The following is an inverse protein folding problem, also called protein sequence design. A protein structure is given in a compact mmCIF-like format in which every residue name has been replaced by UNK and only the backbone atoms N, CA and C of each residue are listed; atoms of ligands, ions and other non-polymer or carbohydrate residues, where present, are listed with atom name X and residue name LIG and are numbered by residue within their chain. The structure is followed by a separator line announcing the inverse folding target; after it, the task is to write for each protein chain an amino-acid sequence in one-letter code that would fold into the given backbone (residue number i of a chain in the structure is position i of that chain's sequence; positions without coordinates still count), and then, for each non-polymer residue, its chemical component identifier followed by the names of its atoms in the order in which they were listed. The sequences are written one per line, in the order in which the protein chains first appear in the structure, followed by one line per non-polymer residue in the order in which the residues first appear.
data_IF_187746654706
#
_entry.id   IF_187746654706
#
_cell.length_a   1.000
_cell.length_b   1.000
_cell.length_c   1.000
_cell.angle_alpha   90.00
_cell.angle_beta   90.00
_cell.angle_gamma   90.00
#
_symmetry.space_group_name_H-M   'P 1'
#
loop_
_entity.id
_entity.type
_entity.pdbx_description
1 polymer ?
#
# COMPACT_ATOMS: atom_id res chain seq x y z
N UNK A 1 -24.86 -16.20 5.72
CA UNK A 1 -24.33 -15.49 5.07
C UNK A 1 -22.54 -15.86 4.91
N UNK A 2 -22.17 -15.62 3.77
CA UNK A 2 -20.81 -16.18 3.65
C UNK A 2 -20.25 -14.93 2.45
N UNK A 3 -19.47 -14.44 2.90
CA UNK A 3 -18.83 -13.20 2.04
C UNK A 3 -17.58 -13.00 2.57
N UNK A 4 -16.87 -13.53 1.14
CA UNK A 4 -15.10 -13.85 0.79
C UNK A 4 -14.88 -11.91 0.40
N UNK A 5 -13.62 -11.93 0.31
CA UNK A 5 -12.62 -10.80 -0.54
C UNK A 5 -11.52 -11.35 -1.36
N UNK A 6 -11.61 -9.88 -2.51
CA UNK A 6 -10.33 -10.32 -3.41
C UNK A 6 -9.67 -9.26 -3.58
N UNK A 7 -8.77 -9.40 -4.17
CA UNK A 7 -7.44 -8.48 -4.49
C UNK A 7 -7.46 -8.26 -5.92
N UNK A 8 -7.68 -7.07 -6.68
CA UNK A 8 -7.64 -7.01 -8.45
C UNK A 8 -5.97 -6.18 -8.09
N UNK A 9 -5.70 -6.57 -9.44
CA UNK A 9 -4.64 -4.98 -10.25
C UNK A 9 -5.75 -4.57 -11.44
N UNK A 10 -5.79 -2.95 -11.33
CA UNK A 10 -6.05 -2.58 -12.28
C UNK A 10 -5.41 -1.99 -12.93
N UNK A 11 -5.39 -2.20 -14.66
CA UNK A 11 -4.85 -1.48 -15.48
C UNK A 11 -5.04 -0.03 -15.80
N UNK A 12 -4.23 0.78 -15.53
CA UNK A 12 -4.90 2.58 -15.63
C UNK A 12 -4.95 2.82 -16.67
N UNK A 13 -4.79 2.39 -17.40
CA UNK A 13 -5.15 2.92 -19.33
C UNK A 13 -5.92 2.16 -19.82
N UNK A 14 -6.27 0.86 -20.08
CA UNK A 14 -6.96 -0.39 -20.58
C UNK A 14 -8.78 -0.22 -19.08
N UNK A 15 -8.40 0.06 -18.46
CA UNK A 15 -9.45 -0.22 -17.36
C UNK A 15 -9.34 -1.47 -16.45
N UNK A 16 -9.12 -2.99 -17.53
CA UNK A 16 -8.96 -3.73 -16.95
C UNK A 16 -8.55 -4.47 -15.53
N UNK A 17 -8.98 -5.17 -15.62
CA UNK A 17 -8.62 -5.82 -13.83
C UNK A 17 -8.52 -7.16 -13.56
N UNK A 18 -6.76 -7.46 -13.08
CA UNK A 18 -6.37 -8.81 -13.07
C UNK A 18 -6.48 -9.37 -11.34
N UNK A 19 -7.13 -10.35 -11.35
CA UNK A 19 -7.35 -10.86 -9.86
C UNK A 19 -6.36 -11.39 -9.69
N UNK A 20 -5.74 -10.76 -8.24
CA UNK A 20 -4.33 -11.14 -8.05
C UNK A 20 -4.60 -12.56 -6.61
N UNK A 21 -5.24 -12.14 -5.86
CA UNK A 21 -5.75 -13.30 -5.07
C UNK A 21 -7.34 -13.07 -4.46
N UNK A 22 -7.56 -14.20 -4.60
CA UNK A 22 -9.19 -14.65 -3.60
C UNK A 22 -8.69 -15.45 -2.54
N UNK A 23 -9.66 -14.79 -1.24
CA UNK A 23 -9.90 -15.59 0.15
C UNK A 23 -10.57 -17.32 -0.56
N UNK A 24 -9.67 -17.92 0.45
CA UNK A 24 -9.81 -19.49 0.32
C UNK A 24 -10.80 -20.25 1.24
N UNK A 25 -11.06 -18.99 2.66
CA UNK A 25 -11.81 -19.83 3.96
C UNK A 25 -13.12 -19.96 3.58
N UNK A 26 -13.56 -18.92 2.72
CA UNK A 26 -14.87 -18.63 2.66
C UNK A 26 -15.59 -19.88 1.63
N UNK A 27 -15.32 -19.50 0.36
CA UNK A 27 -15.75 -20.85 -0.75
C UNK A 27 -15.24 -22.30 0.20
N UNK A 28 -14.22 -22.41 0.64
CA UNK A 28 -13.99 -23.72 1.58
C UNK A 28 -15.33 -24.14 2.64
N UNK A 29 -15.41 -22.92 3.44
CA UNK A 29 -16.90 -23.54 4.10
C UNK A 29 -17.78 -23.41 3.58
N UNK A 30 -18.31 -22.10 2.44
CA UNK A 30 -19.24 -22.90 1.33
C UNK A 30 -19.68 -24.08 0.77
N UNK A 31 -18.39 -24.66 0.57
CA UNK A 31 -18.32 -26.08 0.23
C UNK A 31 -18.81 -27.23 1.15
N UNK A 32 -18.29 -26.99 2.42
CA UNK A 32 -19.05 -27.55 3.29
C UNK A 32 -20.36 -27.36 4.22
N UNK A 33 -21.30 -26.05 3.74
CA UNK A 33 -22.49 -25.87 4.38
C UNK A 33 -23.18 -26.58 2.92
N UNK A 34 -22.67 -26.56 1.90
CA UNK A 34 -23.67 -27.06 0.65
C UNK A 34 -23.81 -28.36 1.01
N UNK A 35 -22.96 -29.61 1.66
CA UNK A 35 -22.81 -30.65 1.88
C UNK A 35 -23.45 -30.86 3.01
N UNK A 36 -23.92 -29.88 4.00
CA UNK A 36 -24.69 -30.32 5.56
C UNK A 36 -26.10 -29.78 5.00
N UNK A 37 -26.28 -29.25 4.13
CA UNK A 37 -27.64 -28.72 3.72
C UNK A 37 -27.72 -28.48 2.27
N UNK A 38 -28.14 -29.98 1.48
CA UNK A 38 -28.34 -30.01 0.53
C UNK A 38 -29.49 -29.42 -0.13
N UNK A 39 -30.61 -28.90 0.31
CA UNK A 39 -31.93 -28.97 0.17
C UNK A 39 -31.87 -27.15 0.37
N UNK A 40 -30.81 -26.44 0.72
CA UNK A 40 -30.71 -24.69 1.03
C UNK A 40 -30.56 -24.67 -0.35
N UNK A 41 -31.25 -23.48 -1.03
CA UNK A 41 -30.76 -22.64 -2.40
C UNK A 41 -29.82 -21.55 -2.02
N UNK A 42 -28.88 -21.14 -3.03
CA UNK A 42 -28.14 -20.29 -3.22
C UNK A 42 -29.08 -19.25 -3.60
N UNK A 43 -28.53 -18.26 -2.22
CA UNK A 43 -28.95 -16.44 -2.89
C UNK A 43 -28.84 -16.03 -4.13
N UNK A 44 -29.38 -15.73 -4.98
CA UNK A 44 -29.38 -14.75 -6.02
C UNK A 44 -29.18 -13.55 -5.69
N UNK A 45 -28.58 -12.79 -6.54
CA UNK A 45 -27.88 -10.82 -6.35
C UNK A 45 -29.31 -10.60 -5.61
N UNK A 46 -30.65 -11.04 -6.51
CA UNK A 46 -31.78 -9.97 -6.18
C UNK A 46 -32.39 -10.19 -4.59
N UNK A 47 -31.83 -11.87 -4.28
CA UNK A 47 -32.63 -12.18 -3.35
C UNK A 47 -32.27 -11.45 -1.86
N UNK A 48 -33.37 -11.50 -0.82
CA UNK A 48 -33.03 -10.60 0.51
C UNK A 48 -32.34 -11.49 1.06
N UNK A 49 -31.14 -11.52 2.02
CA UNK A 49 -30.68 -12.43 3.28
C UNK A 49 -31.60 -12.28 4.24
N UNK A 50 -31.02 -13.94 4.57
CA UNK A 50 -31.76 -13.93 5.89
C UNK A 50 -30.89 -13.29 6.79
N UNK A 51 -31.83 -12.53 7.83
CA UNK A 51 -31.36 -11.37 8.85
C UNK A 51 -30.57 -12.83 10.00
N UNK A 52 -31.36 -13.66 9.92
CA UNK A 52 -30.62 -14.61 11.25
C UNK A 52 -29.98 -16.16 10.34
N UNK A 53 -28.87 -15.87 8.95
CA UNK A 53 -28.58 -17.21 9.03
C UNK A 53 -27.77 -18.15 9.76
N UNK A 54 -27.88 -19.37 9.47
CA UNK A 54 -27.07 -20.32 10.19
C UNK A 54 -25.72 -20.46 10.26
N UNK A 55 -25.20 -20.17 8.97
CA UNK A 55 -23.63 -19.64 9.42
C UNK A 55 -23.35 -18.43 8.77
N UNK A 56 -22.90 -17.36 9.25
CA UNK A 56 -21.84 -16.08 9.34
C UNK A 56 -20.87 -16.17 8.98
N UNK A 57 -19.69 -16.36 7.67
CA UNK A 57 -18.54 -16.15 7.82
C UNK A 57 -18.21 -15.22 6.70
N UNK A 58 -17.71 -14.34 7.96
CA UNK A 58 -16.66 -12.95 7.32
C UNK A 58 -15.22 -12.89 6.42
N UNK A 59 -14.62 -12.45 5.41
CA UNK A 59 -13.36 -12.11 5.78
C UNK A 59 -13.31 -10.76 5.35
N UNK A 60 -11.93 -10.16 5.91
CA UNK A 60 -12.01 -9.09 5.71
C UNK A 60 -10.11 -8.97 5.12
N UNK A 61 -9.68 -7.87 4.28
CA UNK A 61 -8.24 -8.17 3.52
C UNK A 61 -7.83 -6.55 3.89
N UNK A 62 -7.23 -6.73 4.54
CA UNK A 62 -5.97 -5.39 4.69
C UNK A 62 -5.13 -4.96 3.67
N UNK A 63 -4.61 -3.77 2.88
CA UNK A 63 -3.71 -3.37 2.24
C UNK A 63 -2.98 -3.22 3.43
N UNK A 64 -1.77 -4.12 3.11
CA UNK A 64 -0.32 -3.32 4.17
C UNK A 64 0.45 -2.29 3.50
N UNK A 65 1.18 -2.53 2.52
CA UNK A 65 2.33 -2.04 1.96
C UNK A 65 3.11 -2.60 0.58
N UNK A 66 3.34 -1.99 -0.34
CA UNK A 66 4.06 -2.33 -1.29
C UNK A 66 5.72 -2.00 -1.34
N UNK A 67 6.59 -3.23 -1.52
CA UNK A 67 7.76 -3.05 -1.27
C UNK A 67 8.38 -3.57 -2.78
N UNK A 68 8.93 -3.09 -3.63
CA UNK A 68 9.05 -3.27 -4.70
C UNK A 68 7.76 -3.96 -5.66
N UNK A 69 8.56 -5.30 -5.97
CA UNK A 69 7.09 -5.60 -7.22
C UNK A 69 6.52 -6.21 -5.51
N UNK A 70 6.48 -6.24 -4.33
CA UNK A 70 5.59 -7.05 -3.84
C UNK A 70 4.60 -6.52 -3.08
N UNK A 71 3.20 -6.73 -2.56
CA UNK A 71 2.19 -6.09 -1.57
C UNK A 71 2.12 -7.57 -0.39
N UNK A 72 2.45 -6.46 0.65
CA UNK A 72 1.87 -7.41 1.88
C UNK A 72 0.21 -7.02 2.15
N UNK A 73 0.03 -8.00 2.60
CA UNK A 73 -1.63 -8.11 3.28
C UNK A 73 -1.98 -8.73 4.30
N UNK A 74 -2.84 -8.20 4.81
CA UNK A 74 -3.41 -9.68 6.50
C UNK A 74 -4.86 -9.66 5.46
N UNK A 75 -5.09 -10.53 6.29
CA UNK A 75 -6.32 -11.98 5.84
C UNK A 75 -7.25 -11.58 7.33
N UNK A 76 -8.20 -11.43 8.23
CA UNK A 76 -9.04 -11.37 8.63
C UNK A 76 -10.20 -12.55 8.47
N UNK A 77 -10.75 -13.66 9.57
CA UNK A 77 -11.87 -14.54 9.09
C UNK A 77 -12.27 -14.29 10.13
N UNK A 78 -13.75 -14.24 10.40
CA UNK A 78 -14.49 -14.29 11.11
C UNK A 78 -15.71 -15.53 10.68
N UNK A 79 -16.00 -16.11 11.89
CA UNK A 79 -16.46 -17.74 11.30
C UNK A 79 -17.43 -17.93 12.91
N UNK A 80 -19.04 -17.74 12.27
CA UNK A 80 -20.48 -17.90 12.88
C UNK A 80 -20.94 -19.43 12.34
N UNK A 81 -21.15 -20.23 13.26
CA UNK A 81 -21.94 -21.31 12.69
C UNK A 81 -23.06 -21.89 13.81
N UNK A 82 -23.60 -22.61 13.35
CA UNK A 82 -24.86 -23.43 14.03
C UNK A 82 -24.35 -24.45 14.95
N UNK A 83 -23.68 -25.38 14.12
CA UNK A 83 -23.44 -26.45 14.34
C UNK A 83 -21.95 -26.88 14.90
N UNK A 84 -21.28 -25.10 15.00
CA UNK A 84 -19.61 -25.23 16.28
C UNK A 84 -19.59 -24.15 16.65
N UNK A 85 -18.57 -24.15 17.87
CA UNK A 85 -17.90 -23.06 18.71
C UNK A 85 -17.58 -21.66 17.24
N UNK A 86 -17.96 -20.83 17.42
CA UNK A 86 -17.27 -19.68 17.03
C UNK A 86 -15.69 -19.73 17.07
N UNK A 87 -15.48 -18.94 15.92
CA UNK A 87 -13.79 -18.45 15.86
C UNK A 87 -13.35 -17.34 14.46
N UNK A 88 -12.92 -16.87 15.24
CA UNK A 88 -11.66 -15.94 13.98
C UNK A 88 -9.97 -16.10 13.72
N UNK A 89 -9.59 -15.97 12.99
CA UNK A 89 -8.51 -16.05 12.67
C UNK A 89 -7.41 -15.05 11.91
N UNK A 90 -6.90 -14.50 11.95
CA UNK A 90 -5.95 -13.62 11.07
C UNK A 90 -4.80 -14.42 10.58
N UNK A 91 -4.07 -14.15 9.04
CA UNK A 91 -2.94 -14.55 8.55
C UNK A 91 -2.33 -13.27 7.88
N UNK A 92 -1.13 -13.16 7.13
CA UNK A 92 -0.38 -12.38 6.81
C UNK A 92 0.28 -12.99 5.23
N UNK A 93 -0.01 -12.46 4.18
CA UNK A 93 0.65 -12.93 3.01
C UNK A 93 1.30 -12.08 1.94
N UNK A 94 2.01 -12.39 0.89
CA UNK A 94 2.80 -11.50 0.37
C UNK A 94 2.13 -11.75 -1.56
N UNK A 95 2.25 -10.79 -1.90
CA UNK A 95 1.50 -10.95 -3.54
C UNK A 95 3.11 -10.45 -4.14
N UNK A 96 3.03 -11.08 -5.28
CA UNK A 96 4.16 -10.79 -6.24
C UNK A 96 3.57 -10.26 -7.16
N UNK A 97 3.62 -8.47 -7.23
CA UNK A 97 2.54 -7.89 -8.50
C UNK A 97 3.42 -8.36 -9.72
N UNK A 98 4.37 -8.74 -9.98
CA UNK A 98 5.15 -9.05 -11.37
C UNK A 98 3.86 -10.37 -11.99
N UNK A 99 4.03 -11.45 -11.19
CA UNK A 99 3.77 -12.43 -11.55
C UNK A 99 1.95 -12.51 -11.43
N UNK A 100 1.48 -11.90 -10.36
CA UNK A 100 -0.06 -11.87 -10.04
C UNK A 100 -0.54 -13.24 -9.34
N UNK A 101 0.93 -13.72 -8.26
CA UNK A 101 0.85 -15.08 -7.58
C UNK A 101 0.88 -14.64 -6.09
N UNK A 102 0.71 -15.64 -5.42
CA UNK A 102 1.70 -15.60 -4.36
C UNK A 102 3.39 -15.75 -3.88
N UNK A 103 4.11 -14.67 -3.37
CA UNK A 103 5.87 -14.72 -3.29
C UNK A 103 5.37 -15.91 -2.33
N UNK A 104 6.94 -16.43 -2.82
CA UNK A 104 7.87 -17.62 -1.82
C UNK A 104 8.71 -16.34 -0.78
N UNK A 105 9.06 -16.97 0.29
CA UNK A 105 10.49 -15.95 1.07
C UNK A 105 11.49 -16.48 0.21
N UNK A 106 11.41 -17.45 -0.29
CA UNK A 106 13.14 -17.52 -1.23
C UNK A 106 12.83 -16.51 -2.15
N UNK A 107 11.53 -16.10 -3.01
CA UNK A 107 11.36 -15.03 -4.13
C UNK A 107 11.92 -13.75 -3.43
N UNK A 108 11.08 -13.15 -2.57
CA UNK A 108 11.29 -12.03 -1.21
C UNK A 108 12.71 -12.11 -0.96
N UNK A 109 13.40 -12.72 -0.21
CA UNK A 109 14.50 -12.56 0.50
C UNK A 109 15.72 -12.55 -0.73
N UNK A 110 15.38 -13.11 -1.98
CA UNK A 110 16.45 -13.72 -2.87
C UNK A 110 17.89 -14.65 -2.63
N UNK A 111 17.23 -15.39 -1.75
CA UNK A 111 18.11 -16.46 -1.32
C UNK A 111 17.87 -16.31 0.14
N UNK A 112 18.72 -17.26 0.87
CA UNK A 112 19.30 -17.80 2.25
C UNK A 112 18.04 -17.63 3.33
N UNK A 113 17.28 -18.28 2.70
CA UNK A 113 15.82 -18.92 2.90
C UNK A 113 16.24 -19.95 4.53
N UNK A 114 17.57 -20.40 4.36
CA UNK A 114 17.82 -21.35 5.84
C UNK A 114 17.69 -20.36 6.89
N UNK A 115 18.85 -19.58 6.72
CA UNK A 115 19.02 -18.41 7.96
C UNK A 115 17.50 -17.96 8.06
N UNK A 116 17.11 -17.69 7.40
CA UNK A 116 15.67 -16.91 7.68
C UNK A 116 14.85 -17.76 8.58
N UNK A 117 14.76 -18.82 8.05
CA UNK A 117 14.04 -20.37 9.00
C UNK A 117 14.44 -20.26 9.87
N UNK A 118 15.84 -20.49 10.14
CA UNK A 118 16.41 -21.05 11.25
C UNK A 118 16.08 -19.60 12.60
N UNK A 119 16.50 -18.42 11.83
CA UNK A 119 15.95 -17.08 12.98
C UNK A 119 14.90 -17.62 13.63
N UNK A 120 13.73 -17.80 12.39
CA UNK A 120 12.04 -17.49 12.98
C UNK A 120 11.64 -18.41 13.81
N UNK A 121 12.39 -19.71 14.27
CA UNK A 121 12.31 -20.68 14.95
C UNK A 121 13.06 -20.08 16.40
N UNK A 122 14.10 -19.54 16.42
CA UNK A 122 14.30 -18.89 17.62
C UNK A 122 14.00 -17.52 18.15
N UNK A 123 13.41 -17.11 17.41
CA UNK A 123 12.56 -15.49 17.81
C UNK A 123 10.89 -15.97 18.08
N UNK A 124 10.31 -17.77 17.50
CA UNK A 124 9.30 -17.18 18.48
C UNK A 124 9.07 -17.89 18.85
N UNK A 125 10.63 -18.95 19.16
CA UNK A 125 10.83 -19.62 20.64
C UNK A 125 11.07 -18.93 21.99
N UNK A 126 11.85 -17.63 21.69
CA UNK A 126 11.56 -16.66 22.55
C UNK A 126 10.66 -15.69 22.88
N UNK A 127 9.86 -15.81 21.80
CA UNK A 127 8.92 -15.22 21.90
C UNK A 127 7.26 -15.45 23.28
N UNK A 128 7.27 -17.07 22.50
CA UNK A 128 6.42 -18.12 23.73
C UNK A 128 7.04 -18.30 24.76
N UNK A 129 8.76 -18.60 24.66
CA UNK A 129 9.02 -18.32 26.55
C UNK A 129 9.49 -17.02 27.35
N UNK A 130 9.02 -15.70 26.33
CA UNK A 130 8.95 -14.80 27.29
C UNK A 130 7.23 -14.83 28.00
N UNK A 131 6.46 -14.67 27.16
CA UNK A 131 4.53 -14.41 26.63
C UNK A 131 4.26 -15.46 28.23
N UNK A 132 5.33 -16.74 28.09
CA UNK A 132 4.82 -17.55 29.83
C UNK A 132 5.83 -17.00 30.51
N UNK A 133 7.07 -16.37 31.07
CA UNK A 133 7.75 -15.87 31.93
C UNK A 133 6.73 -14.58 32.52
N UNK A 134 6.21 -14.08 31.72
CA UNK A 134 5.45 -12.41 32.14
C UNK A 134 3.91 -12.86 33.03
N UNK A 135 3.61 -13.90 33.24
CA UNK A 135 2.31 -14.02 33.90
C UNK A 135 2.92 -14.63 35.36
N UNK A 136 1.44 -14.18 36.29
CA UNK A 136 2.08 -14.59 37.07
C UNK A 136 1.12 -15.94 37.53
N UNK A 137 0.71 -16.73 38.60
CA UNK A 137 0.81 -18.26 38.79
C UNK A 137 -0.90 -18.55 38.29
N UNK A 138 -1.51 -17.28 38.39
CA UNK A 138 -3.14 -17.72 37.97
C UNK A 138 -3.58 -17.28 36.57
N UNK A 139 -2.38 -16.51 35.59
CA UNK A 139 -2.48 -16.11 34.75
C UNK A 139 -1.79 -17.31 33.77
N UNK A 140 -0.84 -17.99 34.29
CA UNK A 140 -0.02 -18.98 33.37
C UNK A 140 -0.64 -19.98 32.60
N UNK A 141 -1.48 -20.62 33.86
CA UNK A 141 -2.61 -21.53 32.97
C UNK A 141 -3.27 -21.17 31.85
N UNK A 142 -4.11 -19.71 31.84
CA UNK A 142 -4.70 -19.14 30.77
C UNK A 142 -3.77 -18.82 29.56
N UNK A 143 -2.49 -18.26 30.29
CA UNK A 143 -1.90 -18.41 28.98
C UNK A 143 -0.64 -19.45 28.48
N UNK A 144 -1.05 -20.44 28.88
CA UNK A 144 -0.76 -21.52 28.42
C UNK A 144 -1.81 -22.04 27.54
N UNK A 145 -3.15 -21.95 27.79
CA UNK A 145 -4.15 -22.34 26.94
C UNK A 145 -4.24 -21.20 25.16
N UNK A 146 -3.98 -20.02 25.91
CA UNK A 146 -3.96 -18.91 25.11
C UNK A 146 -2.86 -19.72 23.92
N UNK A 147 -1.18 -19.78 24.04
CA UNK A 147 -0.40 -20.23 23.45
C UNK A 147 -0.59 -21.80 23.00
N UNK A 148 -1.47 -22.72 23.09
CA UNK A 148 -1.98 -23.62 21.82
C UNK A 148 -2.71 -22.92 20.46
N UNK A 149 -3.46 -22.18 21.51
CA UNK A 149 -4.38 -21.52 20.21
C UNK A 149 -3.15 -20.74 18.81
N UNK A 150 -2.44 -20.18 19.36
CA UNK A 150 -1.05 -20.00 18.36
C UNK A 150 -0.68 -21.17 17.28
N UNK A 151 -0.23 -20.77 16.22
CA UNK A 151 0.67 -21.88 15.46
C UNK A 151 1.50 -20.61 14.39
N UNK A 152 2.46 -21.42 14.16
CA UNK A 152 3.65 -20.33 13.11
C UNK A 152 3.18 -21.31 11.72
N UNK A 153 2.59 -20.65 10.75
CA UNK A 153 2.62 -20.51 9.62
C UNK A 153 3.91 -20.06 8.70
N UNK A 154 4.38 -21.12 7.72
CA UNK A 154 5.74 -20.24 7.26
C UNK A 154 5.40 -19.78 5.96
N UNK A 155 4.16 -19.52 6.04
CA UNK A 155 3.90 -18.44 4.71
C UNK A 155 3.29 -17.28 5.08
N UNK A 156 3.15 -17.52 6.67
CA UNK A 156 2.31 -16.10 6.93
C UNK A 156 3.47 -15.02 7.42
N UNK A 157 3.99 -14.14 5.77
CA UNK A 157 4.38 -13.15 6.07
C UNK A 157 4.43 -11.78 5.60
N UNK A 158 4.31 -10.82 6.13
CA UNK A 158 4.48 -9.73 5.08
C UNK A 158 5.87 -9.07 5.39
N UNK A 159 6.73 -7.79 4.11
CA UNK A 159 7.74 -7.47 3.73
C UNK A 159 7.77 -6.45 5.12
N UNK A 160 8.69 -5.83 5.60
CA UNK A 160 8.72 -4.03 6.12
C UNK A 160 10.34 -4.07 6.20
N UNK A 161 9.97 -2.96 6.56
CA UNK A 161 11.81 -2.17 6.73
C UNK A 161 11.77 -1.53 7.92
N UNK A 162 13.40 -2.41 8.82
CA UNK A 162 14.33 -1.94 9.63
C UNK A 162 15.03 -1.47 9.33
N UNK A 163 15.47 0.15 9.98
CA UNK A 163 16.73 0.82 9.82
C UNK A 163 16.84 1.45 8.30
N UNK A 164 16.09 1.39 7.82
CA UNK A 164 16.04 1.40 6.03
C UNK A 164 16.77 -0.33 5.51
N UNK A 165 16.96 -1.10 6.51
CA UNK A 165 16.93 -1.96 5.53
C UNK A 165 15.53 -3.21 5.30
N UNK A 166 15.56 -4.51 4.62
CA UNK A 166 14.23 -4.60 3.79
C UNK A 166 14.06 -5.80 5.26
N UNK A 167 12.76 -6.58 5.45
CA UNK A 167 13.06 -7.27 7.06
C UNK A 167 11.57 -8.07 6.58
N UNK A 168 11.58 -9.69 7.20
CA UNK A 168 10.22 -10.26 6.90
C UNK A 168 9.51 -10.16 8.79
N UNK A 169 8.35 -9.47 8.27
CA UNK A 169 7.67 -9.59 9.64
C UNK A 169 6.34 -10.86 9.74
N UNK A 170 7.03 -12.05 10.71
CA UNK A 170 5.85 -12.81 11.04
C UNK A 170 4.70 -12.52 12.23
N UNK A 171 4.32 -13.40 11.91
CA UNK A 171 3.44 -13.63 12.88
C UNK A 171 2.67 -14.90 13.19
N UNK A 172 2.53 -15.07 14.63
CA UNK A 172 2.07 -16.28 15.12
C UNK A 172 0.31 -15.96 14.73
N UNK A 173 -0.30 -17.34 13.63
CA UNK A 173 -1.38 -16.92 14.11
C UNK A 173 -2.83 -18.02 14.94
N UNK A 174 -2.98 -16.80 15.89
CA UNK A 174 -4.39 -17.67 16.68
C UNK A 174 -5.40 -18.24 15.65
N UNK A 175 -6.33 -19.28 16.70
CA UNK A 175 -7.77 -19.45 16.35
C UNK A 175 -8.46 -20.03 17.29
N UNK A 176 -9.35 -18.65 17.56
CA UNK A 176 -10.13 -19.16 18.68
C UNK A 176 -11.36 -17.77 18.73
N UNK A 177 -11.63 -17.89 19.81
CA UNK A 177 -12.94 -16.73 20.50
C UNK A 177 -11.76 -15.72 21.26
N UNK A 178 -12.36 -14.23 20.77
CA UNK A 178 -12.02 -12.84 21.48
C UNK A 178 -10.50 -12.91 21.44
N UNK A 179 -9.22 -12.83 22.09
CA UNK A 179 -8.24 -12.45 21.31
C UNK A 179 -7.19 -13.39 20.89
N UNK A 180 -7.99 -14.63 20.49
CA UNK A 180 -7.89 -15.75 20.67
C UNK A 180 -7.40 -16.06 18.93
N UNK A 181 -7.54 -15.48 18.11
CA UNK A 181 -7.86 -15.17 16.87
C UNK A 181 -7.02 -13.99 16.13
N UNK A 182 -6.30 -13.17 16.47
CA UNK A 182 -5.35 -12.13 16.69
C UNK A 182 -4.17 -12.57 16.17
N UNK A 183 -3.12 -11.87 15.85
CA UNK A 183 -1.92 -12.00 15.78
C UNK A 183 -0.45 -11.94 16.64
N UNK A 184 0.04 -12.51 16.96
CA UNK A 184 0.59 -12.04 17.29
C UNK A 184 2.44 -12.03 16.72
N UNK A 185 2.78 -11.28 16.66
CA UNK A 185 3.80 -10.12 16.25
C UNK A 185 5.40 -11.10 16.79
N UNK A 186 5.82 -11.04 15.94
CA UNK A 186 7.60 -11.97 16.08
C UNK A 186 8.19 -10.24 15.58
N UNK A 187 9.38 -10.72 16.44
CA UNK A 187 10.24 -9.08 15.98
C UNK A 187 10.75 -9.39 14.67
N UNK A 188 10.82 -8.42 13.49
CA UNK A 188 11.15 -8.46 12.06
C UNK A 188 12.60 -9.40 12.17
N UNK A 189 12.65 -9.90 10.91
CA UNK A 189 14.00 -10.50 10.70
C UNK A 189 14.99 -10.44 9.11
N UNK A 190 15.76 -9.08 9.38
CA UNK A 190 16.36 -8.42 8.46
C UNK A 190 16.93 -9.70 7.33
N UNK A 191 16.13 -9.14 6.26
CA UNK A 191 16.74 -10.30 4.78
C UNK A 191 18.27 -9.54 4.26
N UNK A 192 18.66 -9.93 3.01
CA UNK A 192 19.61 -9.44 2.72
C UNK A 192 19.45 -7.95 1.77
N UNK A 193 20.13 -7.63 0.45
CA UNK A 193 19.57 -6.56 -0.38
C UNK A 193 19.25 -7.10 -1.53
N UNK A 194 17.91 -8.06 -1.79
CA UNK A 194 17.65 -8.60 -2.94
C UNK A 194 17.62 -7.86 -4.30
N UNK A 195 17.73 -7.94 -5.00
CA UNK A 195 17.73 -7.01 -6.49
C UNK A 195 16.60 -6.51 -6.34
N UNK A 196 15.45 -6.21 -6.04
CA UNK A 196 14.26 -5.92 -6.15
C UNK A 196 13.85 -4.65 -5.12
N UNK A 197 14.95 -4.77 -3.69
CA UNK A 197 14.96 -3.67 -2.90
C UNK A 197 16.26 -2.47 -3.64
N UNK A 198 16.63 -2.51 -4.39
CA UNK A 198 17.21 -1.13 -5.17
C UNK A 198 16.94 -0.46 -5.85
N UNK A 199 15.23 -1.04 -6.77
CA UNK A 199 14.61 -0.15 -7.12
C UNK A 199 13.11 0.34 -6.16
N UNK A 200 13.32 -0.34 -4.51
CA UNK A 200 12.71 0.12 -3.60
C UNK A 200 12.61 1.29 -3.00
N UNK A 201 14.31 1.28 -2.58
CA UNK A 201 14.96 2.52 -1.94
C UNK A 201 14.88 3.53 -2.49
N UNK A 202 14.91 3.89 -3.52
CA UNK A 202 14.84 5.76 -3.40
C UNK A 202 13.24 5.89 -3.23
N UNK A 203 12.08 5.25 -3.00
CA UNK A 203 10.53 5.43 -2.32
C UNK A 203 10.75 5.59 -1.41
N UNK A 204 11.80 5.31 -0.46
CA UNK A 204 11.36 5.25 1.26
C UNK A 204 12.22 6.47 1.63
N UNK A 205 11.36 7.11 2.54
CA UNK A 205 12.53 8.23 3.51
C UNK A 205 13.50 7.78 4.28
N UNK A 206 13.98 8.40 4.59
CA UNK A 206 15.56 8.66 5.61
C UNK A 206 15.01 9.72 6.50
N UNK A 207 14.73 8.96 7.89
CA UNK A 207 14.26 9.73 8.83
C UNK A 207 15.20 10.24 9.27
N UNK A 208 15.10 11.73 10.13
CA UNK A 208 15.99 12.24 11.21
C UNK A 208 15.69 11.43 12.43
N UNK A 209 17.13 11.39 13.54
CA UNK A 209 17.07 10.96 14.42
C UNK A 209 15.89 11.72 15.70
N UNK A 210 15.23 12.70 15.54
CA UNK A 210 14.12 12.92 16.30
C UNK A 210 12.72 12.48 15.45
N UNK A 211 13.18 11.65 14.54
CA UNK A 211 11.26 11.72 13.93
C UNK A 211 10.35 12.44 13.44
N UNK A 212 10.98 14.22 13.76
CA UNK A 212 10.16 14.80 13.07
C UNK A 212 10.52 15.37 11.46
N UNK A 213 11.57 15.01 11.05
CA UNK A 213 11.90 14.74 9.29
C UNK A 213 11.73 13.31 8.37
N UNK A 214 11.17 13.44 7.14
CA UNK A 214 11.40 12.53 6.10
C UNK A 214 12.04 13.10 5.03
N UNK A 215 13.28 12.58 4.54
CA UNK A 215 13.51 12.68 3.42
C UNK A 215 14.06 11.71 2.30
N UNK A 216 13.44 12.43 1.26
CA UNK A 216 13.54 11.26 0.28
C UNK A 216 14.35 11.78 -1.12
N UNK A 217 15.61 11.27 -1.36
CA UNK A 217 16.39 11.56 -2.45
C UNK A 217 16.49 11.44 -3.51
N UNK A 218 16.53 12.79 -4.58
CA UNK A 218 16.27 12.25 -6.10
C UNK A 218 17.16 13.16 -6.95
N UNK A 219 18.36 12.45 -6.63
CA UNK A 219 19.60 13.37 -8.02
C UNK A 219 19.53 14.46 -7.63
N UNK A 220 18.81 15.11 -8.36
CA UNK A 220 18.14 16.68 -8.87
C UNK A 220 18.32 17.71 -7.59
N UNK A 221 17.31 16.67 -7.03
CA UNK A 221 16.48 17.26 -5.83
C UNK A 221 16.24 16.71 -4.69
N UNK A 222 15.76 17.18 -3.86
CA UNK A 222 15.05 16.02 -2.41
C UNK A 222 13.45 16.26 -2.30
N UNK A 223 12.91 15.60 -1.71
CA UNK A 223 11.53 16.00 -1.54
C UNK A 223 11.34 15.81 0.49
N UNK A 224 11.25 17.14 1.42
CA UNK A 224 11.01 16.58 2.65
C UNK A 224 9.94 17.00 3.16
N UNK A 225 9.60 15.86 3.71
CA UNK A 225 8.48 16.18 4.66
C UNK A 225 9.01 16.65 5.86
N UNK A 226 8.14 17.66 6.82
CA UNK A 226 8.75 18.08 7.74
C UNK A 226 7.23 18.19 9.25
N UNK A 227 7.26 17.63 9.94
CA UNK A 227 6.19 16.78 10.89
C UNK A 227 6.07 18.92 11.40
N UNK A 228 4.86 19.30 11.32
CA UNK A 228 4.94 20.04 12.69
C UNK A 228 4.26 19.36 14.16
N UNK A 229 4.46 19.13 14.97
CA UNK A 229 4.04 19.06 16.53
C UNK A 229 3.01 19.26 16.83
N UNK A 230 1.97 20.31 16.09
CA UNK A 230 0.45 19.94 16.44
C UNK A 230 -0.23 19.60 15.39
N UNK A 231 0.03 19.26 14.10
CA UNK A 231 -0.59 18.46 13.52
C UNK A 231 -0.89 16.85 12.57
N UNK A 232 -1.58 16.41 12.11
CA UNK A 232 -1.97 15.43 11.75
C UNK A 232 -1.10 15.37 10.12
N UNK A 233 -0.22 16.29 10.00
CA UNK A 233 -0.14 16.42 8.77
C UNK A 233 1.57 16.20 8.33
N UNK A 234 2.30 16.77 7.65
CA UNK A 234 3.21 17.07 7.01
C UNK A 234 3.64 18.39 6.34
N UNK A 235 4.29 19.14 6.38
CA UNK A 235 4.93 19.65 5.42
C UNK A 235 5.55 19.50 4.38
N UNK A 236 5.41 19.69 2.79
CA UNK A 236 6.18 18.89 1.93
C UNK A 236 7.11 20.17 1.36
N UNK A 237 8.67 19.91 1.29
CA UNK A 237 9.11 21.15 0.55
C UNK A 237 10.24 20.59 -0.38
N UNK A 238 10.11 20.90 -1.06
CA UNK A 238 11.04 20.66 -2.90
C UNK A 238 13.03 21.02 -1.71
N UNK A 239 13.34 20.56 -2.06
CA UNK A 239 14.81 20.92 -1.66
C UNK A 239 15.75 21.29 -2.62
N UNK A 240 16.52 22.30 -3.38
CA UNK A 240 17.24 21.69 -5.15
C UNK A 240 18.80 21.52 -4.34
N UNK A 241 19.66 21.28 -5.76
CA UNK A 241 21.03 21.24 -4.81
C UNK A 241 21.64 21.81 -4.22
N UNK A 242 21.27 23.48 -4.09
CA UNK A 242 21.85 24.34 -3.30
C UNK A 242 21.46 24.79 -1.97
N UNK A 243 20.66 23.42 -1.23
CA UNK A 243 20.17 23.54 -0.06
C UNK A 243 18.76 24.38 -0.14
N UNK A 244 18.35 25.17 -0.92
CA UNK A 244 16.91 25.84 -0.78
C UNK A 244 15.94 25.13 -0.56
N UNK A 245 15.05 25.43 0.08
CA UNK A 245 13.62 24.48 -0.05
C UNK A 245 12.36 25.79 -0.07
N UNK A 246 11.35 24.95 -0.69
CA UNK A 246 10.14 25.67 -1.39
C UNK A 246 9.42 24.85 -0.96
N UNK A 247 8.21 25.47 -0.40
CA UNK A 247 7.07 25.14 -0.11
C UNK A 247 5.83 24.12 -1.34
N UNK A 248 5.51 22.64 -1.05
CA UNK A 248 4.73 22.40 -2.17
C UNK A 248 3.65 21.96 -1.59
N UNK A 249 2.98 22.13 -0.47
CA UNK A 249 1.98 21.35 -0.07
C UNK A 249 2.03 20.48 1.57
N UNK A 250 1.09 19.91 1.55
CA UNK A 250 0.45 19.19 3.25
C UNK A 250 0.24 17.95 2.61
N UNK A 251 0.75 16.89 3.20
CA UNK A 251 0.22 15.48 3.56
C UNK A 251 -0.24 14.61 4.80
N UNK A 252 -1.07 14.05 4.80
CA UNK A 252 -1.28 13.38 6.10
C UNK A 252 0.44 12.16 6.61
N UNK A 253 0.26 12.38 8.06
CA UNK A 253 1.25 11.40 8.32
C UNK A 253 0.85 10.00 8.96
N UNK A 254 1.79 9.12 8.84
CA UNK A 254 2.70 9.18 8.44
C UNK A 254 2.95 8.89 6.44
N UNK A 255 4.06 9.89 6.32
CA UNK A 255 4.01 9.52 5.13
C UNK A 255 5.09 8.40 4.29
N UNK A 256 4.55 7.39 3.89
CA UNK A 256 5.22 6.57 3.97
C UNK A 256 6.48 6.26 2.79
N UNK A 257 5.72 6.97 1.29
CA UNK A 257 6.79 6.77 0.34
C UNK A 257 6.95 7.64 -0.63
N UNK A 258 7.56 7.42 -1.73
CA UNK A 258 7.01 8.73 -2.90
C UNK A 258 7.33 7.79 -3.70
N UNK A 259 6.23 8.09 -4.74
CA UNK A 259 6.52 6.80 -6.61
C UNK A 259 6.87 8.24 -7.48
N UNK A 260 8.58 8.30 -7.98
CA UNK A 260 8.93 9.21 -9.10
C UNK A 260 8.47 8.93 -10.07
N UNK A 261 7.77 10.06 -11.02
CA UNK A 261 7.72 9.87 -12.50
C UNK A 261 8.04 10.28 -13.42
N UNK A 262 9.17 10.89 -12.93
CA UNK A 262 10.28 11.99 -14.06
C UNK A 262 11.73 11.36 -14.69
N UNK A 263 11.70 9.79 -13.75
CA UNK A 263 12.77 9.21 -14.39
C UNK A 263 12.39 7.65 -14.64
N UNK A 264 12.28 7.11 -15.78
CA UNK A 264 11.90 7.61 -17.08
C UNK A 264 10.44 8.43 -16.71
N UNK A 265 10.43 9.52 -17.63
CA UNK A 265 9.27 10.46 -17.52
C UNK A 265 8.20 9.54 -18.06
N UNK A 266 6.80 9.46 -17.29
CA UNK A 266 5.80 9.26 -17.64
C UNK A 266 5.46 9.75 -19.09
N UNK A 267 5.00 8.73 -19.59
CA UNK A 267 3.90 9.67 -20.98
C UNK A 267 2.93 10.08 -20.72
N UNK A 268 2.40 10.63 -21.71
CA UNK A 268 0.76 11.39 -22.01
C UNK A 268 -0.23 10.52 -21.39
N UNK A 269 -0.04 9.11 -21.90
CA UNK A 269 -1.38 8.61 -22.04
C UNK A 269 -1.24 8.21 -20.36
N UNK A 270 -0.39 7.49 -19.78
CA UNK A 270 -0.32 6.88 -17.87
C UNK A 270 -0.02 7.83 -17.68
N UNK A 271 0.06 9.47 -17.60
CA UNK A 271 -0.16 10.66 -16.88
C UNK A 271 -1.66 10.98 -16.96
N UNK A 272 -2.35 10.59 -18.04
CA UNK A 272 -3.86 11.02 -17.97
C UNK A 272 -4.66 9.72 -17.40
N UNK A 273 -3.96 8.79 -17.84
CA UNK A 273 -4.74 7.64 -16.66
C UNK A 273 -4.65 7.39 -14.74
N UNK A 274 -3.16 8.22 -15.13
CA UNK A 274 -2.68 8.27 -13.48
C UNK A 274 -4.01 9.16 -12.87
N UNK A 275 -3.93 10.33 -13.22
CA UNK A 275 -4.58 11.45 -12.80
C UNK A 275 -6.50 10.91 -12.68
N UNK A 276 -6.74 10.51 -13.91
CA UNK A 276 -8.14 9.93 -13.98
C UNK A 276 -8.31 8.68 -12.67
N UNK A 277 -7.38 8.09 -12.47
CA UNK A 277 -7.66 7.05 -11.52
C UNK A 277 -7.44 7.42 -10.19
N UNK A 278 -6.50 8.85 -9.86
CA UNK A 278 -6.61 9.35 -8.23
C UNK A 278 -7.80 10.52 -8.29
N UNK A 279 -8.50 11.34 -9.70
CA UNK A 279 -10.04 11.28 -9.48
C UNK A 279 -10.80 10.70 -9.22
N UNK A 280 -11.13 9.12 -9.43
CA UNK A 280 -11.87 7.93 -9.28
C UNK A 280 -11.85 7.72 -7.90
N UNK A 281 -10.78 8.08 -7.25
CA UNK A 281 -10.24 7.11 -5.99
C UNK A 281 -11.05 8.65 -5.02
N UNK A 282 -11.10 9.93 -5.08
CA UNK A 282 -11.30 10.64 -4.34
C UNK A 282 -13.04 11.00 -4.53
N UNK A 283 -13.54 10.20 -5.18
CA UNK A 283 -14.92 9.57 -5.00
C UNK A 283 -15.42 8.49 -3.76
N UNK A 284 -14.45 7.88 -4.13
CA UNK A 284 -14.74 7.06 -2.45
C UNK A 284 -13.57 7.54 -1.60
N UNK A 285 -13.22 8.32 -1.33
CA UNK A 285 -11.95 8.48 -0.55
C UNK A 285 -11.66 9.83 0.01
N UNK A 286 -12.26 11.21 0.57
CA UNK A 286 -11.85 12.02 0.71
C UNK A 286 -10.55 12.61 1.02
N UNK A 287 -9.57 11.86 1.28
CA UNK A 287 -7.82 11.93 1.55
C UNK A 287 -6.99 12.05 0.69
N UNK A 288 -7.36 11.97 -0.56
CA UNK A 288 -6.74 11.74 -1.94
C UNK A 288 -6.74 13.82 -2.47
N UNK A 289 -5.71 14.15 -2.48
CA UNK A 289 -5.02 15.50 -2.76
C UNK A 289 -4.78 15.04 -3.96
N UNK A 290 -5.05 16.29 -5.23
CA UNK A 290 -4.03 16.45 -6.53
C UNK A 290 -4.07 17.68 -6.89
N UNK A 291 -2.53 18.18 -7.51
CA UNK A 291 -2.08 19.10 -7.45
C UNK A 291 -1.47 18.94 -9.02
N UNK A 292 -2.25 20.13 -10.20
CA UNK A 292 -1.46 20.55 -11.51
C UNK A 292 -0.95 22.00 -11.51
N UNK A 293 0.39 21.70 -12.03
CA UNK A 293 0.67 23.04 -12.60
C UNK A 293 -0.27 23.26 -14.07
N UNK A 294 -1.17 23.81 -13.73
CA UNK A 294 -2.04 24.63 -15.44
C UNK A 294 -1.18 25.50 -15.80
N UNK A 295 -0.27 24.95 -16.75
CA UNK A 295 0.09 25.80 -17.98
C UNK A 295 -0.30 26.46 -18.59
N UNK A 296 -0.63 27.43 -18.82
CA UNK A 296 -1.91 28.50 -19.56
C UNK A 296 -1.09 28.17 -20.79
N UNK A 297 -2.14 27.68 -22.14
CA UNK A 297 -1.20 27.52 -23.41
C UNK A 297 -0.43 28.62 -23.88
N UNK A 298 0.68 28.47 -24.12
CA UNK A 298 1.50 29.56 -24.43
C UNK A 298 0.79 30.44 -25.58
N UNK A 299 0.80 31.93 -25.40
CA UNK A 299 0.04 32.58 -26.51
C UNK A 299 1.36 32.69 -27.36
N UNK A 300 0.78 32.10 -28.42
CA UNK A 300 0.96 32.42 -29.64
C UNK A 300 1.15 34.01 -29.90
N UNK A 301 2.19 33.99 -29.73
CA UNK A 301 3.03 35.70 -29.69
C UNK A 301 2.40 35.60 -31.74
N UNK A 302 1.06 35.95 -32.62
CA UNK A 302 1.19 36.36 -33.32
C UNK A 302 2.16 38.04 -33.40
N UNK A 303 3.15 37.81 -34.07
CA UNK A 303 3.64 39.13 -34.55
C UNK A 303 2.93 39.89 -35.38
N UNK A 304 2.26 40.73 -35.24
CA UNK A 304 1.47 41.28 -35.79
C UNK A 304 2.78 42.62 -36.62
N UNK A 305 3.32 42.38 -37.66
CA UNK A 305 3.54 43.00 -38.46
C UNK A 305 3.20 44.22 -39.06
N UNK A 306 3.26 44.87 -38.35
CA UNK A 306 2.57 46.60 -38.71
C UNK A 306 3.70 46.73 -39.77
N UNK A 307 3.39 46.28 -41.02
CA UNK A 307 4.31 47.47 -42.41
C UNK A 307 4.38 49.09 -42.19
N UNK A 308 5.30 49.17 -42.18
CA UNK A 308 5.25 50.60 -42.06
C UNK A 308 5.34 51.16 -43.29
N UNK A 309 4.35 51.33 -43.91
CA UNK A 309 3.65 52.56 -45.12
C UNK A 309 4.90 53.47 -45.07
N UNK A 310 5.93 53.66 -45.80
CA UNK A 310 6.75 55.12 -46.23
C UNK A 310 5.71 56.16 -47.14
N UNK A 311 5.42 57.04 -46.63
CA UNK A 311 4.73 58.16 -47.64
C UNK A 311 5.89 59.15 -47.88
N UNK A 312 6.09 58.66 -49.05
CA UNK A 312 7.07 59.69 -49.74
C UNK A 312 6.20 61.24 -50.11
N UNK A 313 6.89 62.13 -49.53
CA UNK A 313 6.06 63.28 -49.84
C UNK A 313 7.12 63.93 -50.54
N UNK A 314 6.84 64.02 -51.82
CA UNK A 314 7.66 64.98 -53.05
C UNK A 314 7.73 66.54 -53.15
N UNK A 315 8.16 67.21 -53.10
CA UNK A 315 8.27 68.11 -53.02
C UNK A 315 7.93 68.90 -54.91
N UNK A 316 7.33 70.08 -54.56
CA UNK A 316 7.32 70.86 -56.44
C UNK A 316 8.14 71.81 -56.35
N UNK A 317 8.94 72.14 -57.32
CA UNK A 317 9.93 72.99 -57.85
C UNK A 317 9.29 74.33 -57.30
N UNK A 318 9.83 75.46 -57.18
CA UNK A 318 10.03 76.44 -57.67
C UNK A 318 9.95 77.20 -59.16
N UNK A 319 9.36 78.08 -59.51
CA UNK A 319 9.67 78.94 -60.57
C UNK A 319 9.18 80.26 -60.23
N UNK A 320 9.76 81.34 -61.26
CA UNK A 320 10.36 82.57 -60.90
C UNK A 320 9.36 83.81 -61.11
N UNK A 321 10.08 85.24 -60.51
CA UNK A 321 9.95 86.11 -60.77
C UNK A 321 8.90 86.88 -61.74
N UNK A 322 7.73 87.34 -61.56
CA UNK A 322 7.51 88.76 -62.29
C UNK A 322 7.62 90.23 -61.04
#
# INVERSE_FOLDING_TARGET
MLLGQRIFRRDLVTGDSLLLYEDTIVPRLATVYTRLHPDDARLQPSDEANDDPRWRVTTTIDLAEVHGPFLSFSLHADVERDDAEPWHTSRRGVIDLSTGRAASLDRVTGGDVTRITNRRKVVAAAMIDSVRTGGDRIDRARTASLLRAYHLDPASFAITVVDGHPAVAYALSGRGEGDEGHLLELPPIEIGQPSWWLDALPTLPVSSADGTRQLWRHGRYDVVARQDSSSSAARLLLRDSTSREWPIGTVPIPAARIYWLDRPAVDSASRLALARAFDESALYDDEVRAASLHRPPARSVLRLVRGRRASHAVNPPSRPRA
#
